data_IF_636381962236
#
_entry.id   IF_636381962236
#
_cell.length_a   1.000
_cell.length_b   1.000
_cell.length_c   1.000
_cell.angle_alpha   90.00
_cell.angle_beta   90.00
_cell.angle_gamma   90.00
#
_symmetry.space_group_name_H-M   'P 1'
#
loop_
_entity.id
_entity.type
_entity.pdbx_description
1 polymer ?
#
# COMPACT_ATOMS: atom_id res chain seq x y z
N UNK A 1 45.56 32.43 -15.90
CA UNK A 1 44.21 33.21 -15.37
C UNK A 1 42.96 32.34 -15.93
N UNK A 2 41.76 32.18 -15.52
CA UNK A 2 40.81 31.35 -16.06
C UNK A 2 40.16 29.98 -15.18
N UNK A 3 40.03 30.01 -14.39
CA UNK A 3 39.10 29.09 -13.01
C UNK A 3 37.75 28.93 -14.02
N UNK A 4 37.60 28.57 -14.95
CA UNK A 4 35.95 28.14 -15.48
C UNK A 4 35.91 26.34 -15.34
N UNK A 5 36.07 25.78 -14.61
CA UNK A 5 35.26 24.40 -14.61
C UNK A 5 34.21 24.31 -12.99
N UNK A 6 33.83 25.22 -12.23
CA UNK A 6 33.31 25.74 -11.29
C UNK A 6 31.41 25.64 -11.61
N UNK A 7 31.28 24.43 -11.43
CA UNK A 7 29.34 24.71 -11.65
C UNK A 7 28.70 24.29 -13.25
N UNK A 8 28.40 23.06 -13.20
CA UNK A 8 27.69 22.40 -14.63
C UNK A 8 27.03 21.47 -13.00
N UNK A 9 26.75 21.53 -11.84
CA UNK A 9 25.89 20.71 -11.24
C UNK A 9 24.86 21.66 -10.22
N UNK A 10 24.04 21.73 -10.72
CA UNK A 10 22.56 22.61 -9.46
C UNK A 10 23.53 21.95 -8.19
N UNK A 11 22.89 22.79 -7.04
CA UNK A 11 23.31 22.57 -5.42
C UNK A 11 22.20 21.33 -5.12
N UNK A 12 22.89 20.36 -4.71
CA UNK A 12 21.35 18.96 -4.51
C UNK A 12 21.70 19.10 -3.15
N UNK A 13 19.87 19.42 -2.84
CA UNK A 13 19.59 19.05 -1.43
C UNK A 13 19.27 17.90 -0.97
N UNK A 14 20.04 16.96 -0.11
CA UNK A 14 19.69 15.88 0.50
C UNK A 14 19.23 16.11 1.95
N UNK A 15 17.96 15.46 1.81
CA UNK A 15 17.31 15.30 3.23
C UNK A 15 17.24 14.20 4.14
N UNK A 16 17.53 14.12 5.17
CA UNK A 16 17.55 12.61 5.78
C UNK A 16 15.82 12.67 6.14
N UNK A 17 15.39 11.51 5.96
CA UNK A 17 14.21 11.50 6.64
C UNK A 17 13.97 9.56 6.98
N UNK A 18 13.26 9.65 8.07
CA UNK A 18 12.85 8.33 8.60
C UNK A 18 11.63 7.38 7.79
N UNK A 19 11.32 6.31 7.82
CA UNK A 19 10.06 5.87 7.37
C UNK A 19 8.60 6.75 7.77
N UNK A 20 9.42 6.43 9.52
CA UNK A 20 8.12 7.27 10.81
C UNK A 20 7.76 8.47 10.39
N UNK A 21 9.42 9.50 9.80
CA UNK A 21 8.73 10.73 9.70
C UNK A 21 7.78 10.72 8.09
N UNK A 22 8.00 9.98 7.44
CA UNK A 22 7.02 10.01 5.86
C UNK A 22 5.70 9.84 6.29
N UNK A 23 5.26 8.61 7.43
CA UNK A 23 4.39 8.36 7.50
C UNK A 23 3.54 9.00 8.33
N UNK A 24 4.28 10.22 9.55
CA UNK A 24 3.45 10.91 10.05
C UNK A 24 2.90 12.18 9.45
N UNK A 25 3.95 12.67 8.39
CA UNK A 25 3.17 13.59 6.87
C UNK A 25 2.27 13.15 6.07
N UNK A 26 1.88 11.75 5.77
CA UNK A 26 0.61 11.46 4.93
C UNK A 26 -0.62 11.64 6.29
N UNK A 27 -1.43 12.27 4.84
CA UNK A 27 -3.17 12.71 5.99
C UNK A 27 -3.62 11.13 5.61
N UNK A 28 -3.51 10.01 6.02
CA UNK A 28 -3.99 8.77 6.66
C UNK A 28 -4.43 9.16 7.71
N UNK A 29 -6.24 8.79 7.37
CA UNK A 29 -7.46 8.75 7.78
C UNK A 29 -7.45 7.32 7.99
N UNK A 30 -7.51 6.47 9.23
CA UNK A 30 -8.37 5.30 9.32
C UNK A 30 -9.45 5.89 9.31
N UNK A 31 -10.57 5.01 8.85
CA UNK A 31 -12.21 4.70 9.17
C UNK A 31 -12.21 5.40 7.80
N UNK A 32 -12.64 4.39 6.65
CA UNK A 32 -13.65 4.60 5.81
C UNK A 32 -14.92 3.97 6.93
N UNK A 33 -15.59 4.64 6.91
CA UNK A 33 -17.06 4.05 7.38
C UNK A 33 -17.79 3.18 7.23
N UNK A 34 -17.56 2.69 5.61
CA UNK A 34 -18.03 2.06 4.75
C UNK A 34 -16.70 1.49 4.17
N UNK A 35 -16.32 0.23 4.24
CA UNK A 35 -15.79 -0.90 3.01
C UNK A 35 -16.37 -1.12 1.73
N UNK A 36 -15.84 -0.93 0.62
CA UNK A 36 -16.40 -1.32 -0.26
C UNK A 36 -16.12 -2.69 -0.86
N UNK A 37 -16.52 -3.38 -1.65
CA UNK A 37 -16.29 -4.91 -2.15
C UNK A 37 -14.95 -4.23 -2.92
N UNK A 38 -13.64 -5.11 -3.08
CA UNK A 38 -12.08 -4.64 -3.79
C UNK A 38 -12.63 -5.03 -5.23
N UNK A 39 -12.01 -5.14 -6.26
CA UNK A 39 -12.01 -5.94 -7.88
C UNK A 39 -11.92 -7.05 -7.50
N UNK A 40 -13.06 -7.25 -8.23
CA UNK A 40 -13.36 -9.50 -8.15
C UNK A 40 -13.50 -9.44 -6.74
N UNK A 41 -14.54 -9.12 -5.76
CA UNK A 41 -15.22 -9.38 -4.77
C UNK A 41 -16.46 -8.79 -5.21
N UNK A 42 -17.99 -9.83 -4.07
CA UNK A 42 -19.07 -8.48 -3.86
C UNK A 42 -19.43 -9.47 -2.19
N UNK A 43 -20.48 -8.72 -2.18
CA UNK A 43 -20.96 -8.58 -0.54
C UNK A 43 -22.27 -9.07 -1.21
N UNK A 44 -22.83 -10.66 -0.56
CA UNK A 44 -23.82 -10.99 -0.94
C UNK A 44 -24.69 -11.30 0.56
N UNK A 45 -25.58 -10.70 0.29
CA UNK A 45 -26.81 -10.70 1.20
C UNK A 45 -26.79 -9.56 2.35
N UNK A 46 -27.75 -9.32 3.26
CA UNK A 46 -27.90 -8.29 4.13
C UNK A 46 -27.79 -8.44 5.64
N UNK A 47 -27.51 -7.55 6.18
CA UNK A 47 -27.30 -7.28 8.14
C UNK A 47 -26.07 -8.21 8.29
N UNK A 48 -26.29 -9.20 9.28
CA UNK A 48 -25.67 -10.44 9.81
C UNK A 48 -25.40 -11.21 9.04
N UNK A 49 -26.04 -11.95 7.66
CA UNK A 49 -26.01 -13.00 7.26
C UNK A 49 -25.27 -12.15 5.71
N UNK A 50 -24.77 -11.01 5.78
CA UNK A 50 -23.84 -10.67 5.18
C UNK A 50 -22.43 -11.46 4.74
N UNK A 51 -21.74 -11.50 3.32
CA UNK A 51 -20.66 -12.71 2.99
C UNK A 51 -19.71 -11.73 1.75
N UNK A 52 -18.82 -11.69 2.25
CA UNK A 52 -17.65 -11.41 1.16
C UNK A 52 -17.79 -12.64 0.31
N UNK A 53 -17.55 -12.71 -1.34
CA UNK A 53 -17.12 -13.79 -1.82
C UNK A 53 -16.36 -13.07 -2.68
N UNK A 54 -15.33 -13.58 -3.50
CA UNK A 54 -14.33 -13.36 -3.67
C UNK A 54 -14.17 -14.22 -5.31
N UNK A 55 -14.82 -13.53 -6.25
CA UNK A 55 -15.81 -13.49 -7.67
C UNK A 55 -14.79 -14.19 -9.03
N UNK A 56 -13.38 -14.49 -8.71
CA UNK A 56 -12.77 -15.53 -9.64
C UNK A 56 -11.81 -15.86 -9.00
N UNK A 57 -12.61 -17.32 -9.06
CA UNK A 57 -12.13 -18.46 -8.50
C UNK A 57 -10.98 -19.04 -9.39
N UNK A 58 -10.07 -19.65 -9.03
CA UNK A 58 -9.04 -20.27 -10.12
C UNK A 58 -9.73 -21.17 -10.39
N UNK A 59 -10.36 -21.79 -11.80
CA UNK A 59 -10.84 -22.48 -12.64
C UNK A 59 -10.59 -24.18 -11.37
N UNK A 60 -11.94 -24.90 -11.41
CA UNK A 60 -12.20 -25.80 -10.31
C UNK A 60 -12.30 -25.34 -9.31
N UNK A 61 -11.97 -24.33 -8.49
CA UNK A 61 -12.67 -24.12 -6.81
C UNK A 61 -13.44 -23.47 -6.95
N UNK A 62 -14.23 -23.81 -5.60
CA UNK A 62 -15.90 -22.85 -5.10
C UNK A 62 -14.90 -21.68 -4.99
N UNK A 63 -15.82 -20.66 -4.95
CA UNK A 63 -16.03 -19.18 -4.41
C UNK A 63 -15.64 -19.27 -2.88
N UNK A 64 -14.85 -18.44 -2.16
CA UNK A 64 -14.55 -18.64 -1.05
C UNK A 64 -14.92 -17.06 -0.23
N UNK A 65 -15.82 -17.63 0.87
CA UNK A 65 -16.62 -16.98 1.20
C UNK A 65 -16.29 -16.23 2.50
N UNK A 66 -16.10 -14.95 3.22
CA UNK A 66 -15.63 -14.51 4.54
C UNK A 66 -16.64 -13.55 4.78
N UNK A 67 -16.74 -13.97 6.53
CA UNK A 67 -17.99 -13.20 7.37
C UNK A 67 -17.56 -11.59 7.35
N UNK A 68 -16.48 -11.04 7.51
CA UNK A 68 -15.62 -10.17 7.82
C UNK A 68 -15.01 -9.09 7.41
N UNK A 69 -14.75 -7.90 7.73
CA UNK A 69 -14.30 -7.26 6.58
C UNK A 69 -12.65 -7.40 6.99
N UNK A 70 -12.22 -7.84 7.94
CA UNK A 70 -10.79 -8.45 8.36
C UNK A 70 -10.30 -9.30 7.81
N UNK A 71 -10.80 -10.47 7.77
CA UNK A 71 -11.12 -11.87 6.93
C UNK A 71 -10.78 -11.41 5.42
N UNK A 72 -11.20 -10.37 4.55
CA UNK A 72 -11.39 -9.99 3.32
C UNK A 72 -9.82 -9.50 3.15
N UNK A 73 -9.58 -8.24 4.39
CA UNK A 73 -8.59 -7.15 4.37
C UNK A 73 -7.07 -8.56 4.29
N UNK A 74 -7.14 -9.77 5.27
CA UNK A 74 -6.20 -10.15 5.33
C UNK A 74 -6.24 -11.43 4.19
N UNK A 75 -7.11 -11.65 3.55
CA UNK A 75 -7.01 -12.14 2.35
C UNK A 75 -6.19 -11.89 1.38
N UNK A 76 -6.39 -10.80 0.93
CA UNK A 76 -6.25 -9.57 0.03
C UNK A 76 -4.16 -9.17 0.26
N UNK A 77 -4.05 -9.38 1.40
CA UNK A 77 -2.49 -8.88 2.34
C UNK A 77 -1.84 -10.13 2.03
N UNK A 78 -2.62 -11.59 1.58
CA UNK A 78 -1.97 -12.86 1.80
C UNK A 78 -1.21 -12.44 0.04
N UNK A 79 -2.52 -12.64 -0.90
CA UNK A 79 -2.25 -12.51 -2.02
C UNK A 79 -1.27 -11.22 -2.43
N UNK A 80 -1.28 -10.04 -2.32
CA UNK A 80 -0.12 -9.06 -2.69
C UNK A 80 0.73 -9.95 -1.97
N UNK A 81 1.32 -10.52 -1.10
CA UNK A 81 2.48 -10.68 -0.43
C UNK A 81 3.41 -12.08 -1.41
N UNK A 82 1.99 -12.77 -2.05
CA UNK A 82 2.31 -14.06 -2.66
C UNK A 82 3.01 -13.37 -4.09
N UNK A 83 2.94 -12.00 -4.09
CA UNK A 83 3.31 -11.57 -5.55
C UNK A 83 4.30 -10.78 -5.27
N UNK A 84 4.50 -10.50 -3.59
CA UNK A 84 6.00 -9.37 -3.60
C UNK A 84 5.77 -8.31 -3.20
N UNK A 85 3.93 -7.92 -3.34
CA UNK A 85 3.79 -6.79 -2.72
C UNK A 85 2.82 -6.76 -1.45
N UNK A 86 2.72 -5.12 -1.17
CA UNK A 86 1.79 -5.05 0.33
C UNK A 86 0.68 -4.64 -0.24
N UNK A 87 -0.23 -4.86 -0.15
CA UNK A 87 -1.65 -4.58 -0.34
C UNK A 87 -2.01 -3.22 1.07
N UNK A 88 -2.21 -2.33 0.24
CA UNK A 88 -2.41 -0.70 1.03
C UNK A 88 -3.97 -1.02 1.14
N UNK A 89 -4.76 -0.76 0.91
CA UNK A 89 -5.80 -0.46 0.74
C UNK A 89 -6.51 -0.57 -0.27
N UNK A 90 -7.32 0.08 -0.94
CA UNK A 90 -7.91 0.92 -2.27
C UNK A 90 -8.42 1.98 -2.34
N UNK A 91 -8.47 2.81 -3.82
CA UNK A 91 -9.14 3.83 -3.71
C UNK A 91 -10.46 3.48 -4.18
N UNK A 92 -11.67 4.27 -3.78
CA UNK A 92 -12.78 4.38 -3.68
C UNK A 92 -14.17 5.59 -3.81
N UNK A 93 -14.27 6.04 -4.84
CA UNK A 93 -15.01 6.79 -5.02
C UNK A 93 -14.01 8.51 -4.90
N UNK A 94 -12.85 8.48 -4.74
CA UNK A 94 -12.00 9.04 -4.54
C UNK A 94 -11.08 9.65 -3.26
N UNK A 95 -11.82 8.48 -2.25
CA UNK A 95 -11.33 8.28 -0.91
C UNK A 95 -11.09 7.12 -0.81
N UNK A 96 -9.13 7.59 -0.10
CA UNK A 96 -8.62 6.11 0.26
C UNK A 96 -9.38 5.26 1.46
N UNK A 97 -9.18 3.96 1.18
CA UNK A 97 -9.54 3.10 2.01
C UNK A 97 -8.29 2.11 2.31
N UNK A 98 -8.07 2.74 3.46
CA UNK A 98 -6.57 2.45 3.87
C UNK A 98 -6.38 1.38 4.57
N UNK A 99 -5.30 0.39 4.75
CA UNK A 99 -5.46 -0.52 5.68
C UNK A 99 -3.79 -0.26 6.58
N UNK A 100 -4.02 0.87 7.69
CA UNK A 100 -3.18 1.19 8.30
C UNK A 100 -2.04 0.35 9.11
N UNK A 101 -1.81 -0.60 9.15
CA UNK A 101 -0.86 -1.71 9.71
C UNK A 101 -0.14 -2.07 8.58
N UNK A 102 -0.22 -2.23 7.58
CA UNK A 102 0.20 -2.65 6.22
C UNK A 102 1.12 -1.38 5.72
N UNK A 103 1.01 -0.14 6.12
CA UNK A 103 1.36 1.74 6.21
C UNK A 103 3.31 1.30 6.24
N UNK A 104 3.64 1.10 6.96
CA UNK A 104 4.63 0.62 7.36
C UNK A 104 5.53 -0.24 6.61
N UNK A 105 5.52 -1.38 5.66
CA UNK A 105 5.57 -2.49 5.68
C UNK A 105 5.68 -2.24 3.74
N UNK A 106 4.58 -1.13 3.54
CA UNK A 106 4.92 -0.97 1.93
C UNK A 106 5.87 0.62 1.66
N UNK A 107 5.82 1.47 2.64
CA UNK A 107 6.63 2.55 3.16
C UNK A 107 8.41 1.93 3.16
N UNK A 108 8.25 0.83 3.81
CA UNK A 108 10.03 0.16 3.51
C UNK A 108 9.79 -0.33 2.02
N UNK A 109 9.13 -0.64 1.51
CA UNK A 109 9.26 -1.11 0.18
C UNK A 109 9.47 -0.61 -0.77
N UNK A 110 8.45 0.53 -0.91
CA UNK A 110 8.69 1.80 -1.55
C UNK A 110 10.29 2.33 -1.46
N UNK A 111 10.74 2.52 0.05
CA UNK A 111 12.42 3.11 0.23
C UNK A 111 13.08 2.40 -0.27
N UNK A 112 13.24 0.73 -0.10
CA UNK A 112 14.14 0.05 -0.27
C UNK A 112 13.95 0.16 -2.39
N UNK A 113 12.99 0.15 -3.00
CA UNK A 113 12.92 0.39 -4.39
C UNK A 113 13.43 1.69 -5.09
N UNK A 114 13.52 2.79 -3.97
CA UNK A 114 14.40 3.89 -4.45
C UNK A 114 15.59 3.81 -4.03
N UNK A 115 16.09 2.80 -3.40
CA UNK A 115 17.10 2.80 -3.62
C UNK A 115 17.76 1.97 -4.28
N UNK A 116 17.56 1.09 -4.46
CA UNK A 116 17.63 -0.23 -5.87
C UNK A 116 17.81 0.52 -7.25
N UNK A 117 16.70 1.70 -7.17
CA UNK A 117 16.92 2.44 -8.26
C UNK A 117 17.78 4.03 -8.41
N UNK A 118 18.94 3.70 -7.37
CA UNK A 118 19.92 4.57 -6.96
C UNK A 118 19.11 6.15 -7.03
N UNK A 119 17.86 6.46 -6.50
CA UNK A 119 17.03 7.39 -6.63
C UNK A 119 17.32 8.13 -5.25
N UNK A 120 17.56 6.97 -4.37
CA UNK A 120 17.69 7.32 -2.48
C UNK A 120 18.88 6.38 -2.17
N UNK A 121 19.53 6.92 -1.04
CA UNK A 121 20.78 5.98 -0.40
C UNK A 121 20.01 5.85 1.01
N UNK A 122 20.15 4.10 1.33
CA UNK A 122 20.16 4.05 2.45
C UNK A 122 21.30 4.61 3.72
N UNK A 123 21.10 5.43 4.79
CA UNK A 123 21.63 5.44 5.73
C UNK A 123 21.65 4.99 6.64
N UNK A 124 22.99 3.44 7.09
CA UNK A 124 22.88 3.00 7.96
C UNK A 124 22.78 3.80 9.52
N UNK A 125 21.73 3.31 10.45
CA UNK A 125 21.67 4.12 11.63
C UNK A 125 22.10 2.79 12.54
#
# INVERSE_FOLDING_TARGET
GGLEEWASVPPRVEVLMTAQAVRNALPLSHDAESFHAPPGWRLQGEGAAARWVELEPLPGRAPREYATRSEVEERLEEAAAAEGRVWLGQLVGGAWELRSRCVAAALEQLLSGLVVLGLAKAVAG
#
